data_IF_942379060467
#
_entry.id   IF_942379060467
#
_cell.length_a   1.000
_cell.length_b   1.000
_cell.length_c   1.000
_cell.angle_alpha   90.00
_cell.angle_beta   90.00
_cell.angle_gamma   90.00
#
_symmetry.space_group_name_H-M   'P 1'
#
loop_
_entity.id
_entity.type
_entity.pdbx_description
1 polymer ?
#
# COMPACT_ATOMS: atom_id res chain seq x y z
N UNK A 1 -10.26 8.12 27.40
CA UNK A 1 -10.89 6.83 27.61
C UNK A 1 -12.06 7.65 28.40
N UNK A 2 -13.37 6.77 27.89
CA UNK A 2 -14.42 7.34 28.44
C UNK A 2 -14.88 6.29 29.54
N UNK A 3 -14.00 6.71 30.81
CA UNK A 3 -14.76 5.69 31.98
C UNK A 3 -16.04 6.24 31.54
N UNK A 4 -17.00 4.97 32.05
CA UNK A 4 -18.44 4.65 32.01
C UNK A 4 -18.49 5.05 33.73
N UNK A 5 -19.15 6.40 34.30
CA UNK A 5 -19.31 6.47 35.52
C UNK A 5 -20.60 5.53 36.19
N UNK A 6 -20.11 4.32 36.80
CA UNK A 6 -21.14 4.13 37.25
C UNK A 6 -22.06 4.56 38.27
N UNK A 7 -23.11 5.27 38.25
CA UNK A 7 -24.42 6.21 39.05
C UNK A 7 -24.43 5.07 40.30
N UNK A 8 -23.85 5.84 41.54
CA UNK A 8 -23.57 4.52 42.35
C UNK A 8 -24.92 4.23 43.18
N UNK A 9 -26.32 5.23 43.06
CA UNK A 9 -27.58 5.27 43.61
C UNK A 9 -28.78 4.86 42.99
N UNK A 10 -28.58 4.17 41.83
CA UNK A 10 -29.12 3.60 40.48
C UNK A 10 -28.81 1.90 40.62
N UNK A 11 -29.64 0.97 41.20
CA UNK A 11 -29.39 -0.48 41.21
C UNK A 11 -29.84 -0.62 39.07
N UNK A 12 -28.78 -1.01 38.73
CA UNK A 12 -28.62 -1.42 37.19
C UNK A 12 -29.57 -2.74 37.27
N UNK A 13 -30.51 -2.75 37.44
CA UNK A 13 -31.84 -3.72 36.91
C UNK A 13 -31.39 -4.74 35.54
N UNK A 14 -30.51 -4.49 34.82
CA UNK A 14 -29.82 -5.00 33.62
C UNK A 14 -28.79 -5.71 34.16
N UNK A 15 -27.85 -5.67 35.40
CA UNK A 15 -26.27 -6.50 35.58
C UNK A 15 -26.24 -7.86 35.10
N UNK A 16 -27.57 -8.46 35.04
CA UNK A 16 -27.28 -9.65 35.03
C UNK A 16 -28.21 -9.80 33.14
N UNK A 17 -27.86 -8.95 32.49
CA UNK A 17 -28.47 -9.24 30.82
C UNK A 17 -27.15 -9.46 30.76
N UNK A 18 -26.84 -10.45 29.81
CA UNK A 18 -25.40 -9.96 28.61
C UNK A 18 -25.64 -8.43 27.67
N UNK A 19 -24.98 -7.67 27.95
CA UNK A 19 -24.76 -6.53 27.21
C UNK A 19 -23.98 -6.89 25.72
N UNK A 20 -24.95 -6.55 24.59
CA UNK A 20 -23.85 -7.15 23.27
C UNK A 20 -22.51 -5.87 23.39
N UNK A 21 -21.39 -6.50 23.60
CA UNK A 21 -20.48 -6.15 23.50
C UNK A 21 -19.88 -5.49 21.92
N UNK A 22 -18.61 -4.50 21.77
CA UNK A 22 -18.35 -4.46 20.84
C UNK A 22 -18.46 -5.72 20.00
N UNK A 23 -19.07 -5.83 18.56
CA UNK A 23 -18.63 -6.73 17.74
C UNK A 23 -16.69 -6.83 17.62
N UNK A 24 -16.33 -8.27 17.51
CA UNK A 24 -15.31 -8.81 17.13
C UNK A 24 -15.19 -8.31 16.11
N UNK A 25 -14.14 -7.18 15.55
CA UNK A 25 -14.19 -6.16 14.41
C UNK A 25 -13.68 -7.07 12.97
N UNK A 26 -13.81 -8.67 12.72
CA UNK A 26 -13.71 -9.52 12.28
C UNK A 26 -13.88 -10.80 12.91
N UNK A 27 -15.10 -11.48 12.43
CA UNK A 27 -15.18 -12.96 12.83
C UNK A 27 -14.29 -13.89 12.42
N UNK A 28 -13.30 -13.64 11.70
CA UNK A 28 -12.01 -14.71 11.24
C UNK A 28 -10.80 -14.80 12.55
N UNK A 29 -10.03 -15.99 12.58
CA UNK A 29 -8.90 -15.82 13.15
C UNK A 29 -7.82 -14.19 12.04
N UNK A 30 -6.64 -13.92 12.30
CA UNK A 30 -6.00 -13.08 11.92
C UNK A 30 -5.15 -13.36 10.87
N UNK A 31 -4.75 -14.81 10.55
CA UNK A 31 -4.18 -15.62 9.65
C UNK A 31 -5.30 -15.97 8.15
N UNK A 32 -6.29 -16.29 8.18
CA UNK A 32 -7.52 -16.24 7.75
C UNK A 32 -7.50 -14.71 6.80
N UNK A 33 -7.78 -13.58 7.79
CA UNK A 33 -8.06 -12.33 7.29
C UNK A 33 -7.19 -11.75 6.15
N UNK A 34 -5.68 -12.37 6.86
CA UNK A 34 -4.36 -12.05 5.96
C UNK A 34 -4.31 -12.69 4.48
N UNK A 35 -4.81 -13.90 4.41
CA UNK A 35 -4.81 -15.07 3.65
C UNK A 35 -5.95 -14.08 2.36
N UNK A 36 -7.24 -13.89 3.00
CA UNK A 36 -8.37 -12.87 1.96
C UNK A 36 -7.82 -11.69 1.45
N UNK A 37 -6.73 -11.17 2.38
CA UNK A 37 -6.67 -9.88 1.93
C UNK A 37 -5.76 -9.77 0.56
N UNK A 38 -4.70 -10.70 1.17
CA UNK A 38 -3.90 -10.69 -0.15
C UNK A 38 -4.80 -11.62 -1.29
N UNK A 39 -5.88 -12.78 -1.04
CA UNK A 39 -6.24 -13.13 -2.51
C UNK A 39 -7.29 -11.65 -3.30
N UNK A 40 -7.92 -10.63 -2.38
CA UNK A 40 -8.32 -10.04 -2.59
C UNK A 40 -7.68 -8.80 -3.57
N UNK A 41 -6.37 -8.61 -2.72
CA UNK A 41 -5.50 -7.99 -3.73
C UNK A 41 -4.96 -8.36 -5.00
N UNK A 42 -4.25 -9.70 -4.82
CA UNK A 42 -4.47 -10.34 -6.16
C UNK A 42 -5.32 -10.26 -7.56
N UNK A 43 -6.75 -10.33 -6.91
CA UNK A 43 -7.80 -10.36 -8.09
C UNK A 43 -7.93 -8.85 -8.43
N UNK A 44 -8.00 -7.66 -7.35
CA UNK A 44 -7.50 -6.46 -7.56
C UNK A 44 -6.98 -6.35 -9.12
N UNK A 45 -5.52 -6.39 -8.73
CA UNK A 45 -4.35 -6.39 -9.74
C UNK A 45 -4.57 -6.85 -10.89
N UNK A 46 -5.04 -7.99 -10.99
CA UNK A 46 -5.26 -8.83 -12.05
C UNK A 46 -6.54 -8.39 -12.78
N UNK A 47 -7.50 -7.91 -12.77
CA UNK A 47 -8.66 -7.07 -12.93
C UNK A 47 -8.69 -5.71 -13.30
N UNK A 48 -7.52 -4.89 -12.58
CA UNK A 48 -7.00 -3.47 -13.30
C UNK A 48 -5.61 -3.70 -14.32
N UNK A 49 -5.42 -5.18 -14.87
CA UNK A 49 -4.54 -5.21 -15.63
C UNK A 49 -2.73 -4.82 -15.02
N UNK A 50 -2.83 -5.09 -13.84
CA UNK A 50 -1.38 -4.39 -13.11
C UNK A 50 -0.81 -5.45 -13.06
N UNK A 51 0.88 -5.21 -13.34
CA UNK A 51 2.01 -6.62 -13.14
C UNK A 51 3.04 -5.84 -12.51
N UNK A 52 3.55 -6.82 -11.48
CA UNK A 52 4.89 -6.44 -10.73
C UNK A 52 5.67 -6.69 -11.49
N UNK A 53 6.29 -5.07 -10.94
CA UNK A 53 8.15 -5.08 -11.80
C UNK A 53 8.79 -5.15 -10.59
N UNK A 54 10.15 -6.66 -10.53
CA UNK A 54 10.79 -6.33 -9.52
C UNK A 54 12.16 -5.55 -10.21
N UNK A 55 12.82 -4.87 -9.33
CA UNK A 55 13.75 -3.75 -10.13
C UNK A 55 15.05 -4.08 -8.63
N UNK A 56 16.11 -4.05 -9.05
CA UNK A 56 17.45 -3.60 -8.27
C UNK A 56 17.90 -2.24 -8.68
N UNK A 57 18.06 -0.95 -7.75
CA UNK A 57 18.21 -0.16 -8.20
C UNK A 57 19.83 0.21 -7.54
N UNK A 58 20.44 1.11 -7.69
CA UNK A 58 21.39 2.14 -6.70
C UNK A 58 20.92 2.90 -5.66
N UNK A 59 21.51 2.70 -4.32
CA UNK A 59 20.87 3.39 -2.99
C UNK A 59 20.48 4.69 -3.45
N UNK A 60 21.28 5.81 -4.04
CA UNK A 60 21.47 7.05 -4.39
C UNK A 60 20.35 7.54 -5.15
N UNK A 61 20.15 6.29 -6.74
CA UNK A 61 18.38 6.43 -7.08
C UNK A 61 17.14 6.54 -6.26
N UNK A 62 17.69 5.65 -5.80
CA UNK A 62 16.47 4.98 -4.37
C UNK A 62 16.02 5.96 -4.05
N UNK A 63 17.14 6.76 -2.93
CA UNK A 63 17.02 7.71 -2.31
C UNK A 63 15.94 9.01 -2.77
N UNK A 64 17.07 9.28 -4.30
CA UNK A 64 16.05 10.46 -4.62
C UNK A 64 14.61 10.51 -5.05
N UNK A 65 14.32 9.31 -5.76
CA UNK A 65 12.64 8.61 -5.77
C UNK A 65 11.84 9.04 -4.87
N UNK A 66 12.35 8.52 -3.28
CA UNK A 66 11.87 8.48 -2.25
C UNK A 66 11.24 9.89 -1.69
N UNK A 67 12.44 10.66 -1.96
CA UNK A 67 12.09 12.08 -1.51
C UNK A 67 11.48 12.55 -2.64
N UNK A 68 11.63 12.73 -3.66
CA UNK A 68 10.42 13.23 -4.82
C UNK A 68 9.24 12.46 -4.54
N UNK A 69 8.83 11.95 -4.03
CA UNK A 69 7.61 11.24 -4.03
C UNK A 69 6.98 11.95 -2.61
N UNK A 70 7.65 11.63 -1.54
CA UNK A 70 6.90 12.76 -0.35
C UNK A 70 6.82 14.25 -0.87
N UNK A 71 7.86 14.54 -1.01
CA UNK A 71 7.82 16.07 -1.99
C UNK A 71 6.52 16.35 -2.75
N UNK A 72 5.96 15.49 -3.26
CA UNK A 72 5.01 15.24 -4.06
C UNK A 72 3.66 14.70 -3.41
N UNK A 73 3.83 14.26 -2.27
CA UNK A 73 2.69 13.96 -1.90
C UNK A 73 2.38 12.24 -2.56
N UNK A 74 2.71 11.40 -3.39
CA UNK A 74 2.49 10.72 -3.99
C UNK A 74 3.28 9.16 -3.94
N UNK A 75 2.78 8.35 -3.93
CA UNK A 75 3.65 6.79 -4.12
C UNK A 75 4.51 6.42 -4.97
N UNK A 76 6.02 6.44 -4.38
CA UNK A 76 7.22 5.95 -5.37
C UNK A 76 6.55 4.98 -6.38
N UNK A 77 5.38 3.99 -6.35
CA UNK A 77 5.36 3.14 -7.20
C UNK A 77 4.51 3.99 -8.18
N UNK A 78 3.86 4.89 -8.33
CA UNK A 78 3.26 5.66 -8.73
C UNK A 78 4.07 6.72 -10.06
N UNK A 79 4.88 7.52 -8.85
CA UNK A 79 5.97 8.50 -9.52
C UNK A 79 6.54 7.69 -10.48
N UNK A 80 7.18 6.30 -10.16
CA UNK A 80 8.17 5.40 -11.27
C UNK A 80 7.45 5.21 -12.48
N UNK A 81 6.08 4.74 -12.19
CA UNK A 81 5.35 4.76 -13.50
C UNK A 81 5.37 5.67 -14.53
N UNK A 82 4.92 6.87 -14.10
CA UNK A 82 4.71 7.94 -14.69
C UNK A 82 6.07 8.51 -15.35
N UNK A 83 7.21 8.41 -14.46
CA UNK A 83 8.49 8.71 -15.71
C UNK A 83 8.74 7.63 -16.95
N UNK A 84 8.51 6.08 -16.32
CA UNK A 84 8.84 5.37 -17.44
C UNK A 84 7.89 5.85 -18.15
N UNK A 85 6.22 5.90 -18.36
CA UNK A 85 5.37 6.29 -19.07
C UNK A 85 5.90 7.42 -19.98
N UNK A 86 6.13 8.87 -19.55
CA UNK A 86 6.79 9.68 -19.78
C UNK A 86 8.34 9.42 -20.82
N UNK A 87 9.34 8.83 -20.17
CA UNK A 87 10.61 8.26 -20.95
C UNK A 87 9.80 7.32 -22.05
N UNK A 88 9.22 6.27 -22.05
CA UNK A 88 8.62 5.94 -23.33
C UNK A 88 8.08 6.58 -24.42
N UNK A 89 7.21 7.62 -24.12
CA UNK A 89 6.72 8.45 -25.21
C UNK A 89 7.58 9.38 -25.66
N UNK A 90 8.55 9.70 -25.09
CA UNK A 90 9.87 10.18 -26.06
C UNK A 90 10.90 9.17 -27.23
N UNK A 91 11.03 9.34 -28.19
CA UNK A 91 11.09 8.48 -29.41
C UNK A 91 12.85 8.57 -29.15
N UNK A 92 13.09 9.54 -28.87
CA UNK A 92 14.50 9.45 -28.46
C UNK A 92 15.57 8.71 -27.38
N UNK A 93 14.73 8.75 -26.78
CA UNK A 93 15.35 8.15 -25.49
C UNK A 93 15.56 6.58 -25.64
N UNK A 94 14.81 5.71 -26.12
CA UNK A 94 14.93 4.58 -26.34
C UNK A 94 16.42 3.89 -27.00
N UNK A 95 16.52 5.19 -28.09
CA UNK A 95 17.85 4.55 -28.96
C UNK A 95 19.18 5.47 -28.05
N UNK A 96 19.16 6.29 -27.15
CA UNK A 96 20.08 6.89 -26.45
C UNK A 96 20.56 5.72 -25.61
N UNK A 97 19.64 5.06 -24.63
CA UNK A 97 19.65 4.02 -23.54
C UNK A 97 20.57 2.81 -24.35
N UNK A 98 19.64 2.54 -25.58
CA UNK A 98 20.52 1.27 -26.06
C UNK A 98 21.76 1.29 -26.84
N UNK A 99 22.21 2.65 -26.68
CA UNK A 99 23.69 3.07 -27.22
C UNK A 99 24.21 2.75 -25.84
N UNK A 100 24.06 4.01 -24.67
CA UNK A 100 24.98 3.80 -23.40
C UNK A 100 24.89 2.33 -22.94
N UNK A 101 23.87 1.57 -22.91
CA UNK A 101 23.99 -0.01 -22.54
C UNK A 101 25.25 -1.14 -22.98
N UNK A 102 25.25 -0.26 -24.82
CA UNK A 102 26.04 -1.09 -25.74
C UNK A 102 27.67 -0.28 -25.55
N UNK A 103 27.66 0.24 -25.30
CA UNK A 103 29.07 1.29 -24.71
C UNK A 103 29.47 0.46 -23.33
N UNK A 104 28.94 -0.09 -22.73
CA UNK A 104 29.51 -0.53 -21.54
C UNK A 104 29.63 0.58 -20.09
N UNK A 105 28.69 1.75 -20.49
CA UNK A 105 28.65 2.95 -19.53
C UNK A 105 27.26 3.08 -18.75
N UNK A 106 27.40 2.03 -17.78
CA UNK A 106 26.46 2.19 -16.88
C UNK A 106 26.63 1.21 -15.66
#
# INVERSE_FOLDING_TARGET
>A
MAKESADAVTIDLFVQQKKPGRPRTNPLPRNEQLRINKRKQLQRDRREGRRRIELKADQQVYQQLSELAEQLDTRRSHLVEDIIKLALAHPDIAPAVINALKAGKT
#
